data_IF_983910185629
#
_entry.id   IF_983910185629
#
_cell.length_a   1.000
_cell.length_b   1.000
_cell.length_c   1.000
_cell.angle_alpha   90.00
_cell.angle_beta   90.00
_cell.angle_gamma   90.00
#
_symmetry.space_group_name_H-M   'P 1'
#
loop_
_entity.id
_entity.type
_entity.pdbx_description
1 polymer ?
#
# COMPACT_ATOMS: atom_id res chain seq x y z
N UNK A 1 -68.46 -37.69 -5.34
CA UNK A 1 -66.96 -37.88 -6.00
C UNK A 1 -66.72 -36.63 -6.88
N UNK A 2 -65.90 -35.23 -5.29
CA UNK A 2 -65.97 -34.21 -6.48
C UNK A 2 -64.47 -33.52 -5.83
N UNK A 3 -63.39 -34.46 -6.00
CA UNK A 3 -61.88 -34.20 -5.44
C UNK A 3 -60.82 -34.36 -6.98
N UNK A 4 -61.39 -35.15 -7.69
CA UNK A 4 -60.78 -35.67 -8.60
C UNK A 4 -60.50 -34.49 -10.18
N UNK A 5 -61.07 -33.63 -10.35
CA UNK A 5 -61.21 -32.49 -10.71
C UNK A 5 -60.53 -31.00 -10.49
N UNK A 6 -60.37 -31.40 -9.26
CA UNK A 6 -59.03 -30.15 -8.26
C UNK A 6 -57.85 -30.59 -8.54
N UNK A 7 -57.49 -31.67 -8.56
CA UNK A 7 -55.95 -32.38 -9.00
C UNK A 7 -55.65 -32.19 -9.96
N UNK A 8 -56.43 -32.66 -11.05
CA UNK A 8 -56.01 -32.30 -12.42
C UNK A 8 -55.50 -31.08 -12.43
N UNK A 9 -56.54 -30.00 -12.65
CA UNK A 9 -56.53 -28.21 -12.55
C UNK A 9 -55.15 -28.05 -11.67
N UNK A 10 -54.59 -28.30 -10.08
CA UNK A 10 -53.34 -27.89 -9.70
C UNK A 10 -52.17 -28.27 -10.41
N UNK A 11 -52.19 -29.67 -10.88
CA UNK A 11 -51.21 -30.23 -11.86
C UNK A 11 -51.14 -30.16 -12.79
N UNK A 12 -52.21 -29.15 -13.67
CA UNK A 12 -51.37 -28.55 -15.20
C UNK A 12 -51.25 -27.61 -14.42
N UNK A 13 -51.43 -26.69 -13.63
CA UNK A 13 -50.57 -25.22 -13.35
C UNK A 13 -49.37 -25.54 -12.25
N UNK A 14 -49.11 -26.31 -11.97
CA UNK A 14 -48.08 -27.12 -11.30
C UNK A 14 -47.01 -26.83 -12.62
N UNK A 15 -47.42 -27.78 -13.49
CA UNK A 15 -46.69 -28.15 -14.82
C UNK A 15 -46.50 -26.76 -15.58
N UNK A 16 -47.48 -26.11 -15.56
CA UNK A 16 -47.34 -24.32 -16.19
C UNK A 16 -46.30 -23.76 -15.61
N UNK A 17 -46.43 -23.40 -13.86
CA UNK A 17 -45.29 -23.17 -13.55
C UNK A 17 -43.88 -23.65 -13.67
N UNK A 18 -43.73 -25.02 -13.56
CA UNK A 18 -42.24 -25.49 -13.74
C UNK A 18 -42.09 -25.03 -15.32
N UNK A 19 -42.63 -25.06 -16.33
CA UNK A 19 -42.69 -24.74 -17.56
C UNK A 19 -41.90 -23.64 -17.37
N UNK A 20 -42.96 -22.61 -17.33
CA UNK A 20 -42.55 -21.32 -16.94
C UNK A 20 -41.04 -20.64 -16.34
N UNK A 21 -41.01 -21.11 -15.04
CA UNK A 21 -39.75 -21.39 -13.97
C UNK A 21 -38.42 -21.84 -14.72
N UNK A 22 -38.69 -23.12 -15.65
CA UNK A 22 -37.84 -23.78 -16.28
C UNK A 22 -37.71 -22.97 -17.30
N UNK A 23 -38.58 -22.22 -18.39
CA UNK A 23 -38.39 -21.47 -19.02
C UNK A 23 -37.16 -20.38 -19.50
N UNK A 24 -37.87 -19.54 -17.94
CA UNK A 24 -37.20 -18.45 -17.51
C UNK A 24 -35.03 -18.74 -17.22
N UNK A 25 -35.34 -20.36 -16.04
CA UNK A 25 -33.95 -20.44 -16.45
C UNK A 25 -33.12 -20.71 -17.68
N UNK A 26 -33.60 -21.19 -18.38
CA UNK A 26 -33.08 -21.70 -19.79
C UNK A 26 -32.79 -21.01 -20.28
N UNK A 27 -33.42 -19.49 -20.88
CA UNK A 27 -33.27 -18.39 -21.44
C UNK A 27 -32.22 -17.66 -20.66
N UNK A 28 -32.36 -17.45 -19.50
CA UNK A 28 -31.01 -16.79 -18.71
C UNK A 28 -29.69 -17.84 -18.73
N UNK A 29 -29.70 -18.92 -19.21
CA UNK A 29 -28.45 -19.62 -19.58
C UNK A 29 -28.15 -19.67 -20.96
N UNK A 30 -28.90 -19.83 -21.74
CA UNK A 30 -28.40 -19.47 -23.58
C UNK A 30 -28.08 -17.62 -23.33
N UNK A 31 -28.51 -16.91 -23.33
CA UNK A 31 -28.11 -15.37 -22.83
C UNK A 31 -26.70 -15.41 -22.35
N UNK A 32 -26.26 -16.17 -21.40
CA UNK A 32 -25.16 -16.61 -20.87
C UNK A 32 -23.97 -17.16 -21.71
N UNK A 33 -23.74 -15.93 -22.79
CA UNK A 33 -22.24 -16.34 -23.88
C UNK A 33 -21.26 -15.82 -23.09
N UNK A 34 -20.53 -16.97 -22.37
CA UNK A 34 -18.91 -16.35 -21.60
C UNK A 34 -18.32 -15.96 -22.95
N UNK A 35 -18.00 -14.72 -23.74
CA UNK A 35 -16.79 -13.91 -24.24
C UNK A 35 -15.87 -14.40 -24.20
N UNK A 36 -15.67 -14.87 -22.66
CA UNK A 36 -14.29 -15.35 -21.66
C UNK A 36 -14.10 -16.64 -21.65
N UNK A 37 -13.35 -17.00 -22.80
CA UNK A 37 -12.41 -18.33 -23.20
C UNK A 37 -11.02 -17.31 -22.39
N UNK A 38 -10.66 -17.64 -21.55
CA UNK A 38 -9.06 -17.43 -21.02
C UNK A 38 -8.48 -18.45 -21.92
N UNK A 39 -7.70 -18.13 -22.68
CA UNK A 39 -6.66 -18.73 -23.09
C UNK A 39 -5.47 -19.60 -23.43
N UNK A 40 -5.63 -20.33 -22.39
CA UNK A 40 -4.78 -21.14 -21.42
C UNK A 40 -3.16 -21.07 -21.99
N UNK A 41 -2.71 -20.60 -23.47
CA UNK A 41 -1.93 -20.49 -24.13
C UNK A 41 -0.89 -19.61 -24.07
N UNK A 42 -1.36 -19.02 -23.04
CA UNK A 42 -1.12 -17.05 -22.95
C UNK A 42 0.56 -17.24 -21.69
N UNK A 43 0.36 -18.35 -21.41
CA UNK A 43 1.56 -18.13 -20.04
C UNK A 43 2.56 -18.31 -20.81
N UNK A 44 3.32 -18.75 -21.76
CA UNK A 44 4.44 -19.03 -21.84
C UNK A 44 5.64 -17.86 -22.62
N UNK A 45 4.56 -16.63 -22.50
CA UNK A 45 5.30 -15.48 -23.36
C UNK A 45 5.28 -14.27 -22.08
N UNK A 46 5.45 -14.41 -20.81
CA UNK A 46 5.42 -13.69 -20.22
C UNK A 46 6.74 -12.84 -20.03
N UNK A 47 7.83 -13.75 -19.49
CA UNK A 47 9.19 -13.95 -19.53
C UNK A 47 9.68 -13.26 -20.85
N UNK A 48 9.76 -13.60 -22.23
CA UNK A 48 10.07 -13.03 -23.42
C UNK A 48 9.32 -11.45 -23.23
N UNK A 49 8.58 -11.16 -23.13
CA UNK A 49 7.87 -10.14 -23.56
C UNK A 49 8.27 -8.98 -22.31
N UNK A 50 8.58 -9.59 -21.34
CA UNK A 50 9.15 -8.48 -20.17
C UNK A 50 10.57 -8.08 -20.35
N UNK A 51 11.39 -9.27 -20.75
CA UNK A 51 12.53 -9.06 -21.66
C UNK A 51 12.78 -7.99 -22.78
N UNK A 52 11.78 -7.81 -23.56
CA UNK A 52 11.86 -7.15 -24.79
C UNK A 52 11.19 -6.26 -24.46
N UNK A 53 10.81 -5.46 -23.72
CA UNK A 53 10.39 -4.36 -23.11
C UNK A 53 11.03 -3.49 -22.11
N UNK A 54 11.87 -4.54 -21.38
CA UNK A 54 13.24 -3.93 -20.44
C UNK A 54 14.37 -3.34 -21.75
N UNK A 55 14.69 -4.10 -22.38
CA UNK A 55 15.63 -4.09 -23.83
C UNK A 55 15.06 -2.22 -24.30
N UNK A 56 13.84 -2.75 -24.55
CA UNK A 56 13.16 -1.23 -25.01
C UNK A 56 13.22 0.11 -24.36
N UNK A 57 13.10 -0.07 -22.86
CA UNK A 57 13.41 1.18 -22.11
C UNK A 57 14.56 1.25 -21.33
N UNK A 58 15.28 0.79 -21.93
CA UNK A 58 17.31 0.94 -21.11
C UNK A 58 17.23 2.08 -20.72
N UNK A 59 17.00 3.02 -21.60
CA UNK A 59 17.54 4.75 -21.21
C UNK A 59 17.15 4.96 -20.05
N UNK A 60 15.41 4.73 -19.46
CA UNK A 60 14.53 5.03 -18.55
C UNK A 60 15.40 4.12 -17.22
N UNK A 61 15.48 2.71 -17.45
CA UNK A 61 16.08 2.41 -16.39
C UNK A 61 17.45 2.79 -15.84
N UNK A 62 18.97 3.66 -16.94
CA UNK A 62 20.03 3.99 -16.56
C UNK A 62 19.99 5.28 -16.15
N UNK A 63 18.33 5.96 -15.77
CA UNK A 63 18.30 7.11 -15.22
C UNK A 63 18.39 6.58 -13.69
N UNK A 64 16.85 5.84 -13.82
CA UNK A 64 16.53 5.16 -12.41
C UNK A 64 17.65 4.68 -11.45
N UNK A 65 18.66 4.32 -12.11
CA UNK A 65 19.72 3.28 -11.29
C UNK A 65 20.61 4.59 -10.42
N UNK A 66 21.14 5.21 -11.23
CA UNK A 66 22.18 6.14 -10.26
C UNK A 66 21.17 6.37 -9.08
N UNK A 67 20.20 6.93 -8.79
CA UNK A 67 19.66 7.39 -7.46
C UNK A 67 19.12 6.22 -6.64
N UNK A 68 18.96 5.16 -7.30
CA UNK A 68 18.80 4.06 -6.44
C UNK A 68 19.65 2.99 -6.11
N UNK A 69 20.84 3.55 -6.78
CA UNK A 69 21.98 2.96 -6.23
C UNK A 69 22.91 4.00 -4.61
N UNK A 70 22.54 5.34 -5.26
CA UNK A 70 22.82 6.12 -3.96
C UNK A 70 22.01 5.36 -2.82
N UNK A 71 20.21 5.39 -3.11
CA UNK A 71 19.75 5.08 -1.82
C UNK A 71 20.48 3.69 -1.02
N UNK A 72 20.53 2.70 -1.65
CA UNK A 72 21.10 1.94 -1.22
C UNK A 72 22.50 1.76 -0.98
N UNK A 73 23.51 2.71 -0.95
CA UNK A 73 24.43 2.73 -0.55
C UNK A 73 24.31 3.50 0.92
N UNK A 74 23.43 5.06 0.62
CA UNK A 74 23.88 5.56 1.63
C UNK A 74 22.86 5.73 2.62
N UNK A 75 21.44 4.95 2.61
CA UNK A 75 20.42 4.76 3.28
C UNK A 75 20.53 3.18 3.87
N UNK A 76 20.80 2.76 2.97
CA UNK A 76 19.86 0.70 3.37
C UNK A 76 21.23 0.20 4.22
N UNK A 77 22.47 0.60 3.30
CA UNK A 77 23.55 0.06 4.13
C UNK A 77 24.05 0.59 4.99
N UNK A 78 23.98 1.48 6.14
CA UNK A 78 23.86 2.11 7.31
C UNK A 78 22.55 1.27 8.11
N UNK A 79 21.21 1.40 7.41
CA UNK A 79 20.51 0.85 8.27
C UNK A 79 20.72 -0.53 8.47
N UNK A 80 21.79 -1.50 7.90
CA UNK A 80 22.15 -2.86 8.46
C UNK A 80 23.19 -3.12 9.88
N UNK A 81 23.45 -1.61 10.09
CA UNK A 81 24.11 -1.63 11.49
C UNK A 81 23.18 -1.16 12.32
N UNK A 82 21.70 -0.89 12.60
CA UNK A 82 21.32 -1.30 13.51
C UNK A 82 20.68 -2.70 14.50
N UNK A 83 21.96 -3.65 13.73
CA UNK A 83 22.24 -4.77 14.49
C UNK A 83 22.84 -4.45 15.45
N UNK A 84 23.56 -3.45 15.50
CA UNK A 84 24.27 -3.22 16.93
C UNK A 84 23.72 -3.08 18.21
N UNK A 85 22.68 -2.60 17.95
CA UNK A 85 21.45 -2.18 19.50
C UNK A 85 21.42 -3.61 19.80
N UNK A 86 22.09 -4.57 19.25
CA UNK A 86 21.61 -6.43 19.96
C UNK A 86 23.11 -6.78 20.83
N UNK A 87 23.93 -6.23 19.98
CA UNK A 87 25.74 -6.99 20.13
C UNK A 87 25.86 -5.61 21.38
N UNK A 88 26.87 -6.40 22.06
CA UNK A 88 27.65 -5.28 23.40
C UNK A 88 29.08 -5.37 22.20
N UNK A 89 28.89 -4.23 21.49
CA UNK A 89 29.94 -3.85 20.43
C UNK A 89 31.05 -3.29 21.38
N UNK A 90 32.20 -4.16 20.99
CA UNK A 90 33.45 -3.47 21.09
C UNK A 90 34.11 -3.19 19.80
N UNK A 91 34.84 -2.11 19.79
CA UNK A 91 35.23 -0.98 18.78
C UNK A 91 36.32 -2.15 18.42
N UNK A 92 37.05 -3.11 19.71
CA UNK A 92 38.66 -3.58 19.09
C UNK A 92 38.44 -4.88 18.34
N UNK A 93 36.64 -5.33 18.51
CA UNK A 93 36.27 -6.46 18.13
C UNK A 93 35.76 -6.59 16.61
N UNK A 94 34.95 -5.38 16.19
CA UNK A 94 33.86 -5.14 15.35
C UNK A 94 32.65 -5.76 15.45
N UNK A 95 32.00 -5.52 14.57
CA UNK A 95 30.89 -5.54 14.39
C UNK A 95 30.31 -7.00 14.36
N UNK A 96 30.95 -7.83 13.93
CA UNK A 96 30.90 -8.85 13.56
C UNK A 96 31.42 -10.09 15.07
N UNK A 97 32.54 -9.47 15.65
CA UNK A 97 33.09 -10.40 16.44
C UNK A 97 32.48 -10.07 18.04
N UNK A 98 31.54 -9.09 18.07
CA UNK A 98 31.24 -8.68 19.26
C UNK A 98 29.80 -9.92 19.61
N UNK A 99 29.80 -9.77 21.00
CA UNK A 99 28.95 -11.10 21.54
C UNK A 99 27.18 -10.69 21.29
N UNK A 100 26.19 -11.18 20.76
CA UNK A 100 25.15 -10.84 21.00
C UNK A 100 24.31 -10.96 22.35
N UNK A 101 23.76 -9.73 22.78
CA UNK A 101 23.28 -9.42 24.33
C UNK A 101 22.10 -9.06 24.08
N UNK A 102 21.28 -9.32 23.00
CA UNK A 102 19.57 -9.04 23.14
C UNK A 102 19.16 -7.85 23.05
N UNK A 103 18.06 -7.48 24.25
CA UNK A 103 17.76 -6.45 24.75
C UNK A 103 18.30 -5.94 25.59
N UNK A 104 19.46 -6.38 26.09
CA UNK A 104 20.33 -5.59 27.36
C UNK A 104 20.50 -3.99 27.24
N UNK A 105 20.89 -3.80 26.11
CA UNK A 105 20.96 -2.06 25.67
C UNK A 105 19.42 -1.23 26.18
N UNK A 106 18.48 -2.20 25.17
CA UNK A 106 17.23 -1.05 25.32
C UNK A 106 16.56 -1.21 27.09
N UNK A 107 17.01 -2.47 27.63
CA UNK A 107 16.21 -1.95 29.31
C UNK A 107 16.94 -1.03 30.00
N UNK A 108 18.25 -1.37 29.78
CA UNK A 108 19.22 0.32 30.55
C UNK A 108 18.61 1.63 30.11
N UNK A 109 18.54 1.53 28.46
CA UNK A 109 17.83 2.89 28.01
C UNK A 109 16.49 3.04 28.51
N UNK A 110 15.44 2.78 28.70
CA UNK A 110 14.56 2.84 29.23
C UNK A 110 14.62 2.86 31.19
N UNK A 111 15.58 1.95 31.76
CA UNK A 111 15.59 2.20 33.04
C UNK A 111 16.36 3.51 33.27
N UNK A 112 16.83 4.33 32.32
CA UNK A 112 17.58 5.33 32.83
C UNK A 112 16.11 6.77 32.95
N UNK A 113 16.69 7.39 34.14
CA UNK A 113 15.80 8.52 34.62
C UNK A 113 15.10 9.63 33.68
N UNK A 114 16.01 9.55 33.11
CA UNK A 114 16.42 11.54 32.04
C UNK A 114 15.08 10.78 30.41
N UNK A 115 15.16 9.23 30.36
CA UNK A 115 14.34 8.63 29.11
C UNK A 115 12.73 9.46 28.97
N UNK A 116 12.20 9.28 30.04
CA UNK A 116 11.03 10.11 30.01
C UNK A 116 11.16 11.41 29.80
N UNK A 117 11.70 12.00 30.01
CA UNK A 117 12.24 13.55 30.02
C UNK A 117 12.37 14.00 28.51
N UNK A 118 13.53 13.42 28.13
CA UNK A 118 13.85 13.44 27.01
C UNK A 118 12.62 13.23 25.19
N UNK A 119 12.01 11.96 26.11
CA UNK A 119 10.46 11.41 25.34
C UNK A 119 9.73 13.03 24.96
N UNK A 120 9.20 12.99 26.27
CA UNK A 120 8.14 14.41 26.72
C UNK A 120 8.35 15.21 25.78
N UNK A 121 9.95 15.98 25.62
CA UNK A 121 10.23 17.21 25.15
C UNK A 121 10.41 16.94 23.59
N UNK A 122 11.04 15.86 23.49
CA UNK A 122 10.45 15.68 21.36
C UNK A 122 9.61 15.46 21.20
N UNK A 123 7.91 15.07 22.05
CA UNK A 123 6.89 15.24 21.56
C UNK A 123 6.04 16.42 22.23
N UNK A 124 6.30 17.09 23.14
CA UNK A 124 6.34 18.70 23.22
C UNK A 124 6.41 19.31 21.76
N UNK A 125 7.70 19.25 21.90
CA UNK A 125 8.62 19.96 20.53
C UNK A 125 8.19 19.78 19.01
N UNK A 126 7.97 18.57 18.69
CA UNK A 126 7.18 17.71 17.99
C UNK A 126 6.05 18.44 17.68
N UNK A 127 5.19 18.44 18.62
CA UNK A 127 3.79 19.07 18.74
C UNK A 127 4.09 20.47 18.17
N UNK A 128 4.66 21.38 19.13
CA UNK A 128 4.68 23.00 18.67
C UNK A 128 5.23 22.86 17.58
N UNK A 129 5.99 22.28 16.71
CA UNK A 129 6.75 22.29 15.40
C UNK A 129 5.13 21.85 13.95
N UNK A 130 3.97 21.07 15.00
CA UNK A 130 3.04 21.14 13.89
C UNK A 130 2.19 22.04 13.64
N UNK A 131 1.99 22.55 15.12
CA UNK A 131 0.74 23.78 15.49
C UNK A 131 1.71 25.36 14.93
N UNK A 132 2.76 25.30 14.85
CA UNK A 132 3.40 26.37 14.20
C UNK A 132 3.71 26.35 13.42
N UNK A 133 4.00 25.23 12.85
CA UNK A 133 4.85 25.04 11.35
C UNK A 133 3.54 24.76 10.22
N UNK A 134 2.60 24.50 10.52
CA UNK A 134 1.45 23.83 9.18
C UNK A 134 0.97 25.69 9.09
N UNK A 135 0.48 26.14 10.22
CA UNK A 135 -0.58 27.24 10.44
C UNK A 135 0.22 28.58 9.80
N UNK A 136 1.44 28.66 10.18
CA UNK A 136 2.17 29.91 10.05
C UNK A 136 2.51 30.15 9.06
N UNK A 137 2.63 29.16 8.05
CA UNK A 137 3.00 29.57 6.56
C UNK A 137 1.83 29.35 5.86
N UNK A 138 0.62 28.95 6.24
CA UNK A 138 -0.67 29.25 5.64
C UNK A 138 -1.32 30.61 5.71
N UNK A 139 -0.72 31.22 6.75
CA UNK A 139 -1.30 32.67 7.53
C UNK A 139 -0.61 33.45 6.47
N UNK A 140 0.69 33.11 6.27
CA UNK A 140 1.75 33.64 5.42
C UNK A 140 1.48 33.63 4.09
N UNK A 141 0.46 32.64 3.85
CA UNK A 141 0.71 32.39 2.04
C UNK A 141 -0.94 33.93 1.85
N UNK A 142 -1.80 33.50 2.73
CA UNK A 142 -3.13 34.12 2.80
C UNK A 142 -2.92 35.55 2.56
N UNK A 143 -1.91 36.23 3.70
CA UNK A 143 -1.50 37.57 3.85
C UNK A 143 -0.84 37.97 2.65
N UNK A 144 -0.40 37.15 1.87
CA UNK A 144 0.57 37.63 0.98
C UNK A 144 -0.09 37.02 -0.76
N UNK A 145 -1.39 36.59 -0.56
CA UNK A 145 -2.24 36.39 -1.60
C UNK A 145 -3.21 37.69 -1.09
N UNK A 146 -3.33 38.27 -0.38
CA UNK A 146 -4.30 39.09 -0.27
C UNK A 146 -3.93 41.02 -0.35
N UNK A 147 -2.39 40.51 -0.09
CA UNK A 147 -1.56 41.89 -0.87
C UNK A 147 -1.24 41.99 -1.87
N UNK A 148 -0.93 40.81 -2.84
CA UNK A 148 -1.22 40.63 -4.11
C UNK A 148 -2.17 41.30 -4.96
N UNK A 149 -3.44 41.35 -4.56
CA UNK A 149 -4.45 41.65 -4.96
C UNK A 149 -4.91 43.15 -5.07
N UNK A 150 -3.86 44.15 -4.32
CA UNK A 150 -3.68 45.59 -3.55
C UNK A 150 -2.29 46.11 -3.90
N UNK A 151 -1.86 45.29 -5.36
CA UNK A 151 -0.96 46.34 -6.07
C UNK A 151 -1.30 45.98 -7.18
N UNK A 152 -1.54 47.09 -7.88
CA UNK A 152 -2.29 47.12 -9.70
C UNK A 152 -0.69 46.97 -9.96
N UNK A 153 -0.55 45.64 -10.86
CA UNK A 153 0.77 45.65 -11.94
C UNK A 153 0.76 46.71 -12.05
N UNK A 154 1.99 47.72 -12.15
CA UNK A 154 2.42 49.08 -12.19
C UNK A 154 2.95 48.17 -13.44
N UNK A 155 3.25 48.80 -14.46
CA UNK A 155 3.91 48.24 -15.79
C UNK A 155 5.37 48.27 -15.52
#
# INVERSE_FOLDING_TARGET
>A
MPYDRLEKKTLSSIKALTKLIGGIILEKQLAFQPDYVPDAKRKASYWRTARRNIKKHWQLHLLVIPPILFFLIFKYYPMLNAVLAFKDYNVIKGIWGSPWVGFKHFRLFFENPQFWTLVKNTIFLSGYLILAGFPIPIILALIGAFSGIFLPKQR
#
